data_IF_045211100121
#
_entry.id   IF_045211100121
#
_cell.length_a   1.000
_cell.length_b   1.000
_cell.length_c   1.000
_cell.angle_alpha   90.00
_cell.angle_beta   90.00
_cell.angle_gamma   90.00
#
_symmetry.space_group_name_H-M   'P 1'
#
loop_
_entity.id
_entity.type
_entity.pdbx_description
1 polymer ?
#
# COMPACT_ATOMS: atom_id res chain seq x y z
N UNK A 1 -5.01 2.26 -14.28
CA UNK A 1 -3.51 3.27 -14.33
C UNK A 1 -2.58 1.81 -14.79
N UNK A 2 -1.76 2.44 -16.34
CA UNK A 2 -0.60 1.64 -16.36
C UNK A 2 0.78 2.71 -16.63
N UNK A 3 1.95 1.69 -16.25
CA UNK A 3 3.02 3.05 -17.05
C UNK A 3 3.86 3.60 -15.69
N UNK A 4 3.62 2.81 -14.07
CA UNK A 4 3.53 3.70 -12.97
C UNK A 4 5.47 3.25 -13.19
N UNK A 5 5.64 4.73 -12.67
CA UNK A 5 6.76 4.52 -12.15
C UNK A 5 7.56 4.21 -10.87
N UNK A 6 6.92 4.89 -9.72
CA UNK A 6 7.30 4.07 -8.40
C UNK A 6 5.99 4.15 -7.58
N UNK A 7 5.00 3.91 -8.13
CA UNK A 7 3.65 2.81 -7.21
C UNK A 7 2.62 3.73 -8.63
N UNK A 8 1.42 3.28 -7.30
CA UNK A 8 0.02 3.96 -7.54
C UNK A 8 -0.37 5.14 -7.03
N UNK A 9 -1.07 4.06 -5.60
CA UNK A 9 -1.76 4.87 -4.68
C UNK A 9 -1.18 5.39 -3.56
N UNK A 10 -0.98 5.92 -2.63
CA UNK A 10 0.01 6.34 -1.68
C UNK A 10 -1.08 7.48 -0.96
N UNK A 11 -1.34 6.40 0.38
CA UNK A 11 -2.34 7.11 1.26
C UNK A 11 -1.54 7.35 3.07
N UNK A 12 -1.85 8.40 3.49
CA UNK A 12 -1.05 8.73 4.93
C UNK A 12 -0.06 9.41 4.49
N UNK A 13 1.26 9.22 5.87
CA UNK A 13 2.52 10.20 6.16
C UNK A 13 4.05 9.08 6.09
N UNK A 14 4.49 9.61 5.86
CA UNK A 14 6.14 9.21 5.65
C UNK A 14 6.47 8.93 7.41
N UNK A 15 6.71 10.67 7.89
CA UNK A 15 6.98 11.40 9.26
C UNK A 15 5.79 10.98 10.25
N UNK A 16 6.69 10.77 11.46
CA UNK A 16 5.46 10.94 12.29
C UNK A 16 4.97 12.49 13.18
N UNK A 17 3.55 12.29 12.78
CA UNK A 17 3.72 13.44 13.54
C UNK A 17 3.63 13.35 15.05
N UNK A 18 3.07 14.80 15.42
CA UNK A 18 2.92 14.98 17.10
C UNK A 18 1.36 14.62 16.88
N UNK A 19 0.46 13.64 17.83
CA UNK A 19 -0.43 13.33 18.39
C UNK A 19 -1.29 14.70 18.07
N UNK A 20 -2.36 14.46 17.12
CA UNK A 20 -3.31 15.58 16.77
C UNK A 20 -4.37 14.60 15.70
N UNK A 21 -4.75 13.94 16.63
CA UNK A 21 -6.05 13.09 15.94
C UNK A 21 -7.09 13.79 14.80
N UNK A 22 -7.23 14.64 14.60
CA UNK A 22 -7.84 15.56 13.70
C UNK A 22 -7.21 15.64 12.38
N UNK A 23 -5.85 15.51 12.04
CA UNK A 23 -5.04 15.45 10.69
C UNK A 23 -4.78 13.92 9.86
N UNK A 24 -5.41 12.90 10.77
CA UNK A 24 -5.15 11.62 10.23
C UNK A 24 -6.10 11.08 9.14
N UNK A 25 -5.51 10.52 8.17
CA UNK A 25 -5.98 9.91 6.82
C UNK A 25 -7.02 8.99 6.72
N UNK A 26 -8.53 8.88 6.65
CA UNK A 26 -9.25 8.41 7.29
C UNK A 26 -10.14 8.14 5.89
N UNK A 27 -11.03 7.15 6.32
CA UNK A 27 -12.21 7.01 5.35
C UNK A 27 -12.16 7.18 3.94
N UNK A 28 -11.28 6.39 3.52
CA UNK A 28 -10.99 5.83 2.27
C UNK A 28 -11.09 5.16 1.49
N UNK A 29 -12.03 4.66 0.17
CA UNK A 29 -12.09 3.49 -0.64
C UNK A 29 -11.70 3.50 -1.69
N UNK A 30 -10.66 2.35 -1.83
CA UNK A 30 -9.91 2.04 -2.90
C UNK A 30 -10.68 0.42 -3.03
N UNK A 31 -11.66 1.11 -4.66
CA UNK A 31 -12.61 -0.30 -4.94
C UNK A 31 -12.61 -0.07 -6.77
N UNK A 32 -12.72 -1.31 -7.25
CA UNK A 32 -12.80 -1.51 -8.93
C UNK A 32 -11.78 -0.89 -9.28
N UNK A 33 -10.63 -0.54 -9.06
CA UNK A 33 -9.45 -0.31 -9.89
C UNK A 33 -8.47 -1.09 -10.38
N UNK A 34 -8.00 -1.36 -11.51
CA UNK A 34 -6.96 -2.03 -12.25
C UNK A 34 -5.76 -1.03 -12.29
N UNK A 35 -4.42 -1.41 -11.46
CA UNK A 35 -3.57 -0.68 -11.83
C UNK A 35 -2.18 -2.59 -12.32
N UNK A 36 -1.62 -1.82 -13.10
CA UNK A 36 -0.82 -2.76 -13.46
C UNK A 36 0.83 -1.87 -14.33
N UNK A 37 1.77 -2.57 -14.73
CA UNK A 37 3.02 -2.23 -15.31
C UNK A 37 3.73 -1.44 -14.53
N UNK A 38 4.31 -1.88 -13.67
CA UNK A 38 4.94 -0.42 -12.68
C UNK A 38 6.04 -1.30 -12.14
N UNK A 39 6.92 -0.24 -11.74
CA UNK A 39 8.45 -0.24 -11.30
C UNK A 39 9.33 -0.66 -12.40
N UNK A 40 9.35 -0.16 -13.77
CA UNK A 40 10.26 -0.06 -14.71
C UNK A 40 11.41 0.93 -14.19
N UNK A 41 10.88 2.58 -13.70
CA UNK A 41 11.66 2.94 -13.31
C UNK A 41 12.15 3.28 -11.54
N UNK A 42 11.19 3.16 -11.07
CA UNK A 42 11.57 2.94 -9.52
C UNK A 42 10.91 0.95 -9.05
N UNK A 43 11.89 0.19 -9.16
CA UNK A 43 11.23 -1.22 -9.34
C UNK A 43 11.09 -1.03 -7.27
N UNK A 44 10.88 -1.07 -6.50
CA UNK A 44 10.83 -1.10 -5.56
C UNK A 44 9.28 -0.08 -5.18
N UNK A 45 8.60 0.25 -6.38
CA UNK A 45 7.59 0.63 -6.29
C UNK A 45 5.99 0.22 -5.84
N UNK A 46 5.47 0.54 -5.11
CA UNK A 46 4.27 -0.36 -4.41
C UNK A 46 3.09 0.46 -5.39
N UNK A 47 1.85 -0.78 -5.42
CA UNK A 47 0.67 -0.24 -6.43
C UNK A 47 -0.19 0.61 -5.56
N UNK A 48 -0.78 -0.43 -4.38
CA UNK A 48 -0.92 0.56 -3.33
C UNK A 48 -0.28 0.61 -1.64
N UNK A 49 -0.01 2.00 -1.42
CA UNK A 49 0.76 1.94 0.16
C UNK A 49 0.00 2.60 0.79
N UNK A 50 -0.54 2.10 1.69
CA UNK A 50 -1.10 2.90 3.33
C UNK A 50 0.51 2.76 4.16
N UNK A 51 0.64 4.09 4.39
CA UNK A 51 1.41 4.94 5.33
C UNK A 51 1.62 4.85 6.83
N UNK A 52 2.02 5.91 7.48
CA UNK A 52 1.40 5.97 8.72
C UNK A 52 0.26 6.71 9.09
N UNK A 53 -0.35 6.65 10.20
CA UNK A 53 -1.55 7.48 10.57
C UNK A 53 -2.66 7.49 9.58
N UNK A 54 -3.32 6.09 9.33
CA UNK A 54 -4.65 6.09 8.63
C UNK A 54 -5.41 5.47 8.96
N UNK A 55 -6.83 5.39 9.03
CA UNK A 55 -7.56 5.01 9.85
C UNK A 55 -9.14 4.50 8.44
N UNK A 56 -9.45 3.23 9.11
CA UNK A 56 -11.12 3.26 8.19
C UNK A 56 -10.94 3.00 6.65
N UNK A 57 -9.71 2.14 6.05
CA UNK A 57 -9.46 2.04 5.07
C UNK A 57 -9.95 0.90 4.47
N UNK A 58 -10.63 0.76 3.26
CA UNK A 58 -11.16 0.04 2.67
C UNK A 58 -10.14 -0.20 0.88
N UNK A 59 -9.97 -1.16 1.46
CA UNK A 59 -9.25 -1.51 -0.21
C UNK A 59 -9.80 -3.03 -0.84
N UNK A 60 -10.80 -2.83 -1.84
CA UNK A 60 -11.57 -3.94 -2.29
C UNK A 60 -11.97 -4.05 -3.75
N UNK A 61 -11.61 -5.16 -4.33
CA UNK A 61 -11.99 -6.16 -5.81
C UNK A 61 -11.42 -5.07 -6.28
N UNK A 62 -10.24 -4.71 -6.36
CA UNK A 62 -9.01 -4.22 -6.86
C UNK A 62 -8.15 -5.17 -7.81
N UNK A 63 -7.38 -5.13 -9.13
CA UNK A 63 -6.60 -5.87 -9.48
C UNK A 63 -5.14 -5.23 -10.15
N UNK A 64 -4.63 -6.04 -9.51
CA UNK A 64 -2.81 -5.66 -9.16
C UNK A 64 -2.39 -6.31 -10.18
N UNK A 65 -1.56 -5.97 -11.06
CA UNK A 65 -0.51 -6.95 -11.64
C UNK A 65 0.85 -7.00 -12.51
N UNK A 66 1.70 -7.10 -13.17
CA UNK A 66 2.99 -6.73 -13.52
C UNK A 66 3.85 -5.39 -12.76
N UNK A 67 4.01 -6.11 -11.03
CA UNK A 67 4.76 -5.23 -10.23
C UNK A 67 6.03 -5.92 -10.58
N UNK A 68 7.03 -4.75 -10.05
CA UNK A 68 8.31 -5.31 -9.95
C UNK A 68 8.40 -5.69 -8.27
N UNK A 69 7.86 -5.21 -7.51
CA UNK A 69 7.70 -5.52 -6.34
C UNK A 69 6.14 -5.56 -5.61
N UNK A 70 6.06 -6.11 -4.05
CA UNK A 70 4.67 -5.50 -3.08
C UNK A 70 3.42 -5.10 -4.27
N UNK A 71 2.41 -5.69 -4.41
CA UNK A 71 1.26 -4.59 -5.03
C UNK A 71 0.53 -3.94 -4.19
N UNK A 72 0.07 -4.41 -2.64
CA UNK A 72 -0.11 -3.59 -1.52
C UNK A 72 0.18 -3.59 -0.36
N UNK A 73 0.74 -2.62 0.04
CA UNK A 73 1.23 -2.58 1.63
C UNK A 73 0.85 -1.64 2.28
N UNK A 74 0.31 -1.85 3.49
CA UNK A 74 -0.27 -1.46 4.55
C UNK A 74 0.60 -1.26 6.04
N UNK A 75 0.83 -0.25 6.59
CA UNK A 75 1.52 0.17 7.70
C UNK A 75 2.70 0.57 7.43
N UNK A 76 3.61 1.17 8.07
CA UNK A 76 5.08 2.10 7.75
C UNK A 76 5.89 2.19 8.86
N UNK A 77 5.57 0.99 9.62
CA UNK A 77 6.84 0.94 11.13
C UNK A 77 7.23 -0.08 11.19
N UNK A 78 8.37 0.04 11.71
CA UNK A 78 9.34 -1.06 12.08
C UNK A 78 10.06 -0.98 13.72
N UNK A 79 9.32 -0.14 14.12
CA UNK A 79 8.69 -0.12 15.89
C UNK A 79 8.18 -1.06 16.35
N UNK A 80 8.20 -1.17 17.92
CA UNK A 80 7.58 -2.36 18.40
C UNK A 80 6.64 -1.33 19.25
N UNK A 81 6.54 0.60 19.11
CA UNK A 81 5.31 1.13 19.97
C UNK A 81 3.63 1.07 19.20
N UNK A 82 2.87 1.54 19.88
CA UNK A 82 1.69 1.33 19.42
C UNK A 82 1.44 1.96 17.91
N UNK A 83 0.88 1.54 17.06
CA UNK A 83 0.37 1.87 16.13
C UNK A 83 -0.76 2.82 15.31
N UNK A 84 -0.43 3.90 15.05
CA UNK A 84 -1.42 4.51 14.49
C UNK A 84 -2.55 4.28 13.40
N UNK A 85 -2.20 2.86 12.53
CA UNK A 85 -2.35 2.48 11.70
C UNK A 85 -3.85 1.20 11.99
N UNK A 86 -5.06 1.55 12.07
CA UNK A 86 -5.93 0.57 12.54
C UNK A 86 -7.06 0.63 11.26
N UNK A 87 -7.87 -0.46 11.70
CA UNK A 87 -9.23 -0.60 11.27
C UNK A 87 -9.33 -0.59 9.44
N UNK A 88 -8.49 -1.14 8.93
CA UNK A 88 -8.37 -1.34 7.04
C UNK A 88 -8.82 -2.62 7.29
N UNK A 89 -9.41 -2.60 5.84
CA UNK A 89 -10.27 -3.74 5.21
C UNK A 89 -9.54 -4.25 3.96
N UNK A 90 -9.20 -5.48 3.62
CA UNK A 90 -8.41 -5.75 2.80
C UNK A 90 -8.92 -6.88 2.16
N UNK A 91 -9.88 -7.20 0.94
CA UNK A 91 -10.81 -7.81 0.34
C UNK A 91 -11.18 -8.46 -0.71
N UNK A 92 -11.13 -9.27 -1.41
CA UNK A 92 -11.49 -9.69 -2.65
C UNK A 92 -10.41 -8.64 -3.74
N UNK A 93 -9.16 -8.48 -3.61
CA UNK A 93 -8.40 -7.80 -4.54
C UNK A 93 -7.71 -9.23 -5.56
N UNK A 94 -7.84 -8.57 -6.42
CA UNK A 94 -6.84 -9.66 -7.18
C UNK A 94 -5.63 -9.24 -7.78
N UNK A 95 -4.84 -10.29 -7.41
CA UNK A 95 -3.09 -10.02 -7.05
C UNK A 95 -2.23 -11.35 -8.10
N UNK A 96 -1.87 -10.41 -9.02
CA UNK A 96 -1.38 -11.87 -9.88
C UNK A 96 -0.03 -11.44 -10.31
N UNK A 97 0.87 -11.91 -10.94
CA UNK A 97 2.14 -11.78 -11.75
C UNK A 97 2.85 -10.42 -10.92
N UNK A 98 3.84 -10.17 -9.92
CA UNK A 98 4.24 -9.72 -9.14
C UNK A 98 5.51 -10.27 -8.94
N UNK A 99 6.58 -9.35 -8.70
CA UNK A 99 8.08 -9.61 -8.18
C UNK A 99 8.82 -9.66 -9.23
N UNK A 100 8.50 -10.30 -10.61
CA UNK A 100 9.56 -9.97 -11.69
C UNK A 100 11.02 -10.40 -11.42
N UNK A 101 11.06 -11.21 -10.50
CA UNK A 101 12.59 -11.95 -10.27
C UNK A 101 13.62 -10.76 -9.84
N UNK A 102 13.48 -9.27 -9.70
CA UNK A 102 14.26 -8.96 -9.62
C UNK A 102 14.56 -7.95 -8.45
N UNK A 103 13.36 -7.93 -7.30
CA UNK A 103 13.46 -8.14 -5.82
C UNK A 103 13.82 -9.32 -5.01
N UNK A 104 13.65 -8.96 -3.79
CA UNK A 104 13.70 -9.91 -2.77
C UNK A 104 12.35 -9.07 -1.50
N UNK A 105 12.03 -9.97 -0.31
CA UNK A 105 11.02 -9.41 0.28
C UNK A 105 9.66 -8.70 0.29
N UNK A 106 9.08 -9.69 -0.32
CA UNK A 106 8.02 -9.76 -1.54
C UNK A 106 6.24 -10.22 -0.85
N UNK A 107 5.28 -9.61 -0.64
CA UNK A 107 4.19 -9.95 -0.69
C UNK A 107 3.07 -9.50 -1.47
N UNK A 108 2.02 -10.47 -1.79
CA UNK A 108 0.86 -9.95 -2.52
C UNK A 108 0.23 -8.94 -1.60
N UNK A 109 0.56 -9.02 -0.42
CA UNK A 109 -0.35 -8.18 0.67
C UNK A 109 0.89 -8.06 1.59
N UNK A 110 1.63 -6.80 1.95
CA UNK A 110 2.53 -7.23 3.01
C UNK A 110 1.69 -6.01 4.30
N UNK A 111 2.21 -6.36 5.30
CA UNK A 111 1.57 -5.59 6.85
C UNK A 111 3.24 -5.12 7.27
N UNK A 112 3.12 -4.03 8.00
CA UNK A 112 4.34 -3.35 8.40
C UNK A 112 4.08 -3.12 9.95
N UNK A 113 3.66 -2.96 11.09
CA UNK A 113 3.58 -2.07 12.13
C UNK A 113 2.16 -1.71 11.93
N UNK A 114 1.03 -2.27 11.80
CA UNK A 114 -0.61 -2.22 12.10
C UNK A 114 -0.98 -2.52 13.47
#
# INVERSE_FOLDING_TARGET
MYDLGAGGIRIGIDEKMKYNDEQWTQNIIIENCTLYDSGHLFPMGVGILLQRETRNILIRKNTLYQFFHTAIQIGWSWSYEESLCYNHTISFNYIHHIGQYLLSDLGGIYTCGI
#
